data_IF_991061330105
#
_entry.id   IF_991061330105
#
_cell.length_a   1.000
_cell.length_b   1.000
_cell.length_c   1.000
_cell.angle_alpha   90.00
_cell.angle_beta   90.00
_cell.angle_gamma   90.00
#
_symmetry.space_group_name_H-M   'P 1'
#
loop_
_entity.id
_entity.type
_entity.pdbx_description
1 polymer ?
#
# COMPACT_ATOMS: atom_id res chain seq x y z
N UNK A 1 10.89 -2.55 12.50
CA UNK A 1 10.87 -2.95 11.31
C UNK A 1 10.43 -2.46 9.96
N UNK A 2 10.39 -2.30 8.52
CA UNK A 2 10.23 -2.49 7.73
C UNK A 2 10.52 -3.47 6.29
N UNK A 3 9.90 -2.84 5.23
CA UNK A 3 10.15 -3.97 3.95
C UNK A 3 10.24 -2.49 2.66
N UNK A 4 11.26 -2.72 1.99
CA UNK A 4 11.45 -2.42 0.54
C UNK A 4 10.39 -3.30 -0.58
N UNK A 5 9.81 -2.82 -1.12
CA UNK A 5 9.32 -3.63 -2.30
C UNK A 5 9.50 -2.54 -3.40
N UNK A 6 9.54 -3.47 -4.67
CA UNK A 6 9.40 -2.72 -6.26
C UNK A 6 8.00 -3.10 -6.65
N UNK A 7 7.08 -2.06 -7.17
CA UNK A 7 5.89 -1.56 -7.58
C UNK A 7 6.42 -1.86 -9.31
N UNK A 8 5.56 -2.51 -9.78
CA UNK A 8 5.76 -2.81 -11.36
C UNK A 8 4.48 -2.81 -12.04
N UNK A 9 4.56 -2.43 -13.28
CA UNK A 9 3.52 -2.75 -13.96
C UNK A 9 4.18 -3.23 -15.41
N UNK A 10 3.13 -4.23 -16.08
CA UNK A 10 3.22 -4.33 -17.80
C UNK A 10 3.81 -3.16 -18.62
N UNK A 11 3.41 -2.01 -18.04
CA UNK A 11 3.69 -0.98 -18.73
C UNK A 11 5.04 -0.41 -19.15
N UNK A 12 5.79 -1.36 -18.04
CA UNK A 12 7.31 -0.78 -17.95
C UNK A 12 7.49 0.42 -16.64
N UNK A 13 6.63 0.58 -16.41
CA UNK A 13 6.83 1.38 -15.01
C UNK A 13 7.72 0.77 -13.87
N UNK A 14 9.06 1.30 -13.24
CA UNK A 14 9.06 0.57 -12.13
C UNK A 14 9.41 1.54 -10.73
N UNK A 15 9.09 1.04 -9.61
CA UNK A 15 9.71 2.62 -8.54
C UNK A 15 10.17 1.47 -7.81
N UNK A 16 10.73 2.43 -6.98
CA UNK A 16 10.87 1.41 -5.31
C UNK A 16 10.42 2.24 -4.05
N UNK A 17 9.72 1.37 -3.45
CA UNK A 17 8.76 2.58 -2.12
C UNK A 17 9.16 1.28 -1.04
N UNK A 18 8.46 1.96 0.20
CA UNK A 18 9.08 1.83 1.47
C UNK A 18 7.48 1.38 2.09
N UNK A 19 7.54 0.54 3.23
CA UNK A 19 6.42 -0.15 4.23
C UNK A 19 6.89 0.08 5.42
N UNK A 20 5.95 0.95 6.39
CA UNK A 20 6.56 0.33 7.47
C UNK A 20 7.41 1.48 8.06
N UNK A 21 8.25 1.69 9.47
CA UNK A 21 9.19 2.81 10.05
C UNK A 21 10.56 2.13 10.68
N UNK A 22 11.60 2.52 10.81
CA UNK A 22 12.88 2.23 11.13
C UNK A 22 12.83 2.14 12.60
N UNK A 23 13.95 2.28 12.96
CA UNK A 23 13.99 2.10 14.70
C UNK A 23 13.73 3.60 15.85
N UNK A 24 13.51 4.26 15.35
CA UNK A 24 13.38 5.65 15.66
C UNK A 24 11.78 5.63 16.36
N UNK A 25 10.94 4.83 15.72
CA UNK A 25 9.02 4.89 15.78
C UNK A 25 8.77 6.22 15.00
N UNK A 26 9.64 7.41 14.89
CA UNK A 26 9.09 9.21 14.81
C UNK A 26 7.97 8.67 13.38
N UNK A 27 8.61 7.57 11.96
CA UNK A 27 7.89 7.77 10.84
C UNK A 27 7.50 6.18 10.69
N UNK A 28 6.41 6.45 9.69
CA UNK A 28 6.03 5.18 9.07
C UNK A 28 5.18 5.29 7.84
N UNK A 29 6.13 4.86 6.97
CA UNK A 29 5.42 4.99 5.45
C UNK A 29 4.87 4.18 4.86
N UNK A 30 4.12 4.40 3.76
CA UNK A 30 3.24 3.25 3.13
C UNK A 30 3.35 3.57 1.69
N UNK A 31 3.40 3.01 0.59
CA UNK A 31 3.05 3.52 -0.84
C UNK A 31 1.76 4.35 -1.11
N UNK A 32 2.11 5.22 -1.37
CA UNK A 32 0.69 5.74 -1.94
C UNK A 32 1.14 6.41 -3.79
N UNK A 33 0.10 7.01 -4.28
CA UNK A 33 0.11 7.58 -5.70
C UNK A 33 -0.12 9.13 -5.86
N UNK A 34 0.59 9.81 -6.52
CA UNK A 34 0.17 11.17 -6.68
C UNK A 34 -0.04 11.15 -7.82
N UNK A 35 -1.83 11.78 -8.01
CA UNK A 35 -2.20 11.86 -9.38
C UNK A 35 -2.04 13.38 -9.86
N UNK A 36 -0.84 14.17 -9.23
CA UNK A 36 -0.58 15.45 -9.44
C UNK A 36 0.65 15.08 -10.55
N UNK A 37 1.95 14.38 -10.07
CA UNK A 37 2.93 13.91 -11.18
C UNK A 37 2.83 12.47 -11.77
N UNK A 38 1.61 11.70 -11.44
CA UNK A 38 1.70 10.30 -11.91
C UNK A 38 2.65 9.83 -11.62
N UNK A 39 2.96 9.60 -10.42
CA UNK A 39 4.01 8.65 -9.55
C UNK A 39 3.85 8.03 -8.32
N UNK A 40 4.40 6.85 -8.13
CA UNK A 40 4.32 6.10 -6.89
C UNK A 40 5.26 6.52 -5.95
N UNK A 41 5.34 6.87 -4.70
CA UNK A 41 5.94 7.71 -3.53
C UNK A 41 5.42 6.81 -2.52
N UNK A 42 6.46 6.82 -1.56
CA UNK A 42 6.41 6.50 0.06
C UNK A 42 5.73 7.62 0.88
N UNK A 43 5.07 7.54 1.72
CA UNK A 43 4.30 8.59 2.77
C UNK A 43 4.12 8.45 3.70
N UNK A 44 4.83 9.23 4.65
CA UNK A 44 4.84 8.94 5.82
C UNK A 44 3.23 9.43 6.52
N UNK A 45 2.76 8.65 6.97
CA UNK A 45 1.33 8.51 7.27
C UNK A 45 1.24 9.25 8.85
N UNK A 46 2.34 9.16 9.28
CA UNK A 46 2.62 9.68 11.05
C UNK A 46 2.10 11.23 10.92
N UNK A 47 2.36 11.99 9.79
CA UNK A 47 2.57 13.47 9.25
C UNK A 47 0.99 14.09 9.36
N UNK A 48 0.69 14.88 10.27
CA UNK A 48 -0.48 15.88 10.37
C UNK A 48 -0.68 16.49 9.05
N UNK A 49 -0.19 16.28 7.81
CA UNK A 49 -0.47 16.74 6.48
C UNK A 49 0.07 15.92 5.31
N UNK A 50 0.01 14.56 4.81
CA UNK A 50 1.05 14.07 4.13
C UNK A 50 0.84 14.60 2.65
N UNK A 51 1.81 14.39 2.06
CA UNK A 51 2.41 15.12 0.79
C UNK A 51 2.96 14.42 -0.25
N UNK A 52 3.15 14.48 -1.35
CA UNK A 52 3.87 13.31 -2.57
C UNK A 52 5.54 13.71 -2.12
N UNK A 53 6.09 12.63 -1.94
CA UNK A 53 7.77 13.36 -1.92
C UNK A 53 8.55 13.82 -2.63
N UNK A 54 7.82 13.50 -3.61
CA UNK A 54 8.46 14.36 -4.82
C UNK A 54 8.27 15.47 -5.46
N UNK A 55 6.64 15.93 -5.58
CA UNK A 55 6.21 17.00 -6.03
C UNK A 55 5.78 18.28 -5.08
N UNK A 56 5.29 17.33 -3.75
CA UNK A 56 5.09 18.63 -2.71
C UNK A 56 3.51 18.29 -2.74
N UNK A 57 2.61 17.67 -3.60
CA UNK A 57 1.23 17.54 -3.54
C UNK A 57 0.28 16.87 -2.65
N UNK A 58 -0.37 17.58 -2.38
CA UNK A 58 -1.56 17.24 -1.28
C UNK A 58 -2.68 15.81 -2.19
N UNK A 59 -2.42 15.77 -3.54
CA UNK A 59 -3.48 14.99 -3.94
C UNK A 59 -2.75 13.29 -3.79
N UNK A 60 -2.55 13.26 -3.10
CA UNK A 60 -2.39 11.77 -2.84
C UNK A 60 -3.19 10.69 -2.87
N UNK A 61 -3.40 8.90 -3.10
CA UNK A 61 -3.91 8.48 -2.51
C UNK A 61 -3.12 7.12 -2.49
N UNK A 62 -3.62 6.15 -1.07
CA UNK A 62 -2.83 4.96 -0.51
C UNK A 62 -3.42 4.25 -1.51
N UNK A 63 -2.16 3.04 -0.99
CA UNK A 63 -2.74 1.76 -1.92
C UNK A 63 -2.95 0.95 -0.51
N UNK A 64 -3.26 1.08 0.55
CA UNK A 64 -3.92 0.31 1.34
C UNK A 64 -5.01 -0.32 1.44
N UNK A 65 -4.94 -1.67 1.87
CA UNK A 65 -6.53 -2.55 1.71
C UNK A 65 -6.91 -1.93 2.75
N UNK A 66 -8.44 -1.36 2.79
CA UNK A 66 -9.01 -1.15 3.68
C UNK A 66 -10.09 -2.40 4.05
N UNK A 67 -10.29 -3.96 3.34
CA UNK A 67 -10.88 -4.03 3.46
C UNK A 67 -10.72 -5.59 4.61
N UNK A 68 -11.92 -6.52 5.17
CA UNK A 68 -10.95 -7.38 6.09
C UNK A 68 -10.77 -8.56 5.77
N UNK A 69 -9.94 -9.76 6.39
CA UNK A 69 -9.60 -11.04 5.85
C UNK A 69 -10.63 -11.88 5.82
N UNK A 70 -10.91 -12.63 4.58
CA UNK A 70 -12.29 -13.63 3.74
C UNK A 70 -12.20 -14.09 4.95
N UNK A 71 -13.27 -14.88 6.17
CA UNK A 71 -13.56 -16.19 6.60
C UNK A 71 -13.54 -17.22 5.86
N UNK A 72 -13.10 -18.51 6.80
CA UNK A 72 -13.19 -19.42 5.90
C UNK A 72 -14.37 -20.21 5.57
N UNK A 73 -15.29 -19.78 6.64
CA UNK A 73 -16.42 -20.12 5.88
C UNK A 73 -17.51 -18.55 5.91
N UNK A 74 -17.52 -18.84 4.39
CA UNK A 74 -18.46 -17.23 4.04
C UNK A 74 -20.28 -18.38 3.37
N UNK A 75 -20.38 -19.37 3.82
CA UNK A 75 -21.52 -19.41 3.92
C UNK A 75 -22.85 -18.27 4.15
N UNK A 76 -22.54 -17.61 5.03
CA UNK A 76 -23.18 -16.44 5.34
C UNK A 76 -23.32 -14.70 4.87
N UNK A 77 -22.14 -14.51 4.22
CA UNK A 77 -21.83 -13.56 3.37
C UNK A 77 -22.20 -13.29 1.88
N UNK A 78 -23.54 -12.10 2.39
CA UNK A 78 -23.86 -11.60 1.04
C UNK A 78 -22.97 -11.15 -0.21
N UNK A 79 -22.91 -11.56 -1.05
CA UNK A 79 -22.58 -11.39 -2.35
C UNK A 79 -21.75 -10.59 -2.73
N UNK A 80 -22.43 -8.90 -2.26
CA UNK A 80 -22.16 -7.16 -2.12
C UNK A 80 -21.40 -7.23 -1.22
N UNK A 81 -21.18 -8.03 0.05
CA UNK A 81 -20.56 -7.42 0.98
C UNK A 81 -18.67 -8.34 0.55
N UNK A 82 -18.92 -9.49 -0.13
CA UNK A 82 -17.94 -10.10 -0.51
C UNK A 82 -16.34 -9.18 -0.76
N UNK A 83 -16.61 -8.35 -1.42
CA UNK A 83 -16.01 -7.27 -2.02
C UNK A 83 -14.96 -6.37 -1.24
N UNK A 84 -15.86 -6.36 -0.53
CA UNK A 84 -14.88 -5.81 1.00
C UNK A 84 -14.13 -6.67 1.37
N UNK A 85 -13.85 -8.32 1.44
CA UNK A 85 -12.89 -9.03 1.69
C UNK A 85 -11.74 -9.26 1.06
N UNK A 86 -10.82 -9.67 1.38
CA UNK A 86 -9.39 -10.15 0.66
C UNK A 86 -9.26 -11.48 1.20
N UNK A 87 -8.42 -12.29 0.00
CA UNK A 87 -7.81 -13.59 0.79
C UNK A 87 -6.18 -13.13 1.42
N UNK A 88 -6.27 -14.11 2.38
CA UNK A 88 -4.47 -14.17 2.82
C UNK A 88 -3.59 -14.67 1.99
N UNK A 89 -3.60 -14.83 1.53
CA UNK A 89 -2.98 -15.52 -0.15
C UNK A 89 -2.45 -14.42 -0.91
N UNK A 90 -3.40 -13.27 -0.84
CA UNK A 90 -3.26 -12.43 -1.60
C UNK A 90 -2.65 -11.15 -1.12
N UNK A 91 -2.10 -11.22 0.20
CA UNK A 91 -1.42 -10.17 0.78
C UNK A 91 0.00 -10.55 0.70
N UNK A 92 0.49 -9.53 0.36
CA UNK A 92 2.32 -8.85 0.02
C UNK A 92 3.18 -8.37 1.50
N UNK A 93 2.16 -7.64 2.23
CA UNK A 93 2.67 -7.51 3.51
C UNK A 93 1.75 -7.05 4.59
N UNK A 94 1.85 -7.43 5.73
CA UNK A 94 1.00 -6.81 6.78
C UNK A 94 2.20 -5.82 7.75
N UNK A 95 1.88 -5.17 8.01
CA UNK A 95 2.62 -4.44 8.73
C UNK A 95 1.91 -3.56 10.05
N UNK A 96 2.23 -3.21 11.17
CA UNK A 96 1.48 -2.95 12.51
C UNK A 96 1.98 -1.90 12.79
N UNK A 97 1.57 -0.47 12.60
CA UNK A 97 2.06 0.84 12.91
C UNK A 97 1.28 1.07 14.62
N UNK A 98 2.65 0.76 15.78
CA UNK A 98 1.94 1.30 17.09
C UNK A 98 1.57 2.26 17.05
N UNK A 99 2.11 3.71 16.29
CA UNK A 99 1.34 5.60 16.66
C UNK A 99 0.06 5.30 16.66
N UNK A 100 -0.57 4.34 15.72
CA UNK A 100 -1.47 4.72 14.89
C UNK A 100 -2.76 3.47 15.52
N UNK A 101 -2.10 2.52 16.13
CA UNK A 101 -2.89 1.40 16.46
C UNK A 101 -3.89 0.52 15.29
N UNK A 102 -2.73 0.29 14.62
CA UNK A 102 -3.52 -0.18 13.11
C UNK A 102 -2.50 -1.01 12.32
N UNK A 103 -2.91 -1.85 11.75
CA UNK A 103 -2.72 -2.62 10.98
C UNK A 103 -2.64 -2.29 9.93
N UNK A 104 -1.35 -2.12 8.98
CA UNK A 104 -1.35 -1.80 7.10
C UNK A 104 -1.38 -2.84 6.40
N UNK A 105 -2.45 -2.74 5.45
CA UNK A 105 -1.81 -4.38 4.63
C UNK A 105 -1.91 -3.62 3.36
N UNK A 106 -0.86 -4.06 2.49
CA UNK A 106 -0.87 -4.23 1.37
C UNK A 106 -1.01 -5.84 0.37
N UNK A 107 -2.01 -5.37 -0.70
CA UNK A 107 -2.28 -6.71 -1.04
C UNK A 107 -1.14 -6.91 -2.39
N UNK A 108 -0.92 -7.35 -3.26
CA UNK A 108 0.22 -8.52 -4.29
C UNK A 108 -0.36 -7.80 -5.53
N UNK A 109 -1.42 -7.34 -6.38
CA UNK A 109 -1.63 -6.94 -7.33
C UNK A 109 -3.19 -6.36 -7.44
N UNK A 110 -3.25 -5.68 -8.86
CA UNK A 110 -4.13 -5.57 -9.60
C UNK A 110 -4.21 -3.88 -8.71
N UNK A 111 -3.76 -3.03 -8.59
CA UNK A 111 -3.25 -1.64 -8.27
C UNK A 111 -3.05 -0.72 -9.44
N UNK A 112 -3.80 0.31 -9.19
CA UNK A 112 -3.98 1.65 -9.99
C UNK A 112 -2.57 1.71 -10.35
N UNK A 113 -2.18 1.59 -11.49
CA UNK A 113 -0.60 2.47 -12.11
C UNK A 113 -0.92 3.61 -12.54
N UNK A 114 0.03 4.93 -11.96
CA UNK A 114 -0.35 6.24 -12.13
C UNK A 114 0.17 6.06 -13.37
N UNK A 115 0.86 5.36 -14.05
CA UNK A 115 1.68 6.04 -15.47
C UNK A 115 0.81 5.72 -16.67
N UNK A 116 0.28 4.48 -16.56
CA UNK A 116 -0.95 3.63 -17.77
C UNK A 116 -1.99 3.68 -17.21
N UNK A 117 -2.60 4.09 -15.99
CA UNK A 117 -3.75 4.36 -15.46
C UNK A 117 -4.61 2.99 -15.16
N UNK A 118 -3.92 1.92 -15.35
CA UNK A 118 -4.67 0.49 -15.37
C UNK A 118 -4.24 -0.38 -14.17
N UNK A 119 -5.26 -1.02 -13.49
CA UNK A 119 -5.14 -1.87 -12.53
C UNK A 119 -4.39 -2.95 -13.04
N UNK A 120 -2.79 -2.76 -12.75
CA UNK A 120 -2.17 -3.92 -13.27
C UNK A 120 -0.73 -3.66 -12.62
N UNK A 121 -0.78 -2.69 -11.77
CA UNK A 121 0.56 -2.59 -10.47
C UNK A 121 0.59 -3.59 -9.48
N UNK A 122 1.59 -4.04 -9.36
CA UNK A 122 2.24 -5.48 -8.59
C UNK A 122 3.24 -5.00 -7.96
N UNK A 123 2.95 -5.38 -6.70
CA UNK A 123 4.23 -4.82 -5.67
C UNK A 123 4.83 -6.31 -5.27
N UNK A 124 5.81 -5.94 -5.09
CA UNK A 124 7.19 -7.03 -4.89
C UNK A 124 8.22 -7.09 -3.47
N UNK A 125 8.10 -7.63 -2.65
CA UNK A 125 9.55 -7.19 -1.20
C UNK A 125 10.76 -7.50 -1.89
N UNK A 126 11.54 -6.57 -2.01
CA UNK A 126 12.62 -6.66 -2.39
C UNK A 126 14.27 -6.90 -1.55
N UNK A 127 13.46 -6.42 -0.14
CA UNK A 127 14.59 -5.90 1.04
C UNK A 127 13.55 -5.51 2.40
N UNK A 128 14.30 -6.76 3.61
CA UNK A 128 13.69 -6.31 4.54
C UNK A 128 14.61 -5.49 5.73
N UNK A 129 14.43 -4.27 6.11
CA UNK A 129 14.99 -3.61 7.07
C UNK A 129 14.75 -3.11 8.55
N UNK A 130 15.25 -2.50 9.31
CA UNK A 130 14.53 -2.31 10.70
C UNK A 130 14.60 -1.05 10.75
#
# INVERSE_FOLDING_TARGET
MGRELLGYCKCGYEKEVCIGGGFSGKSFEFPHYCESCNSLTSVDVLKKKPKCTECGSKDIKSYEAITKELPDDVSGLPYFMMKDYHKREDVQVENFCHQLDKTFVLMKGNHYCPRCKENSLMFHITWFFD
#
